data_IF_819684613560
#
_entry.id   IF_819684613560
#
_cell.length_a   1.000
_cell.length_b   1.000
_cell.length_c   1.000
_cell.angle_alpha   90.00
_cell.angle_beta   90.00
_cell.angle_gamma   90.00
#
_symmetry.space_group_name_H-M   'P 1'
#
loop_
_entity.id
_entity.type
_entity.pdbx_description
1 polymer ?
#
# COMPACT_ATOMS: atom_id res chain seq x y z
N UNK A 1 39.94 -2.34 -25.68
CA UNK A 1 39.21 -3.54 -24.70
C UNK A 1 37.72 -3.26 -25.00
N UNK A 2 37.68 -4.40 -24.98
CA UNK A 2 36.35 -5.13 -25.78
C UNK A 2 35.25 -5.14 -24.09
N UNK A 3 34.59 -4.92 -23.87
CA UNK A 3 33.82 -4.80 -22.62
C UNK A 3 32.46 -5.98 -22.87
N UNK A 4 32.38 -7.05 -22.39
CA UNK A 4 31.69 -8.12 -23.00
C UNK A 4 30.59 -8.34 -21.30
N UNK A 5 29.16 -7.49 -22.81
CA UNK A 5 28.15 -7.81 -21.47
C UNK A 5 27.12 -8.73 -21.98
N UNK A 6 27.89 -9.86 -21.33
CA UNK A 6 26.48 -11.31 -21.85
C UNK A 6 26.61 -12.24 -20.52
N UNK A 7 26.12 -12.03 -19.33
CA UNK A 7 26.00 -12.86 -18.39
C UNK A 7 24.99 -12.48 -17.09
N UNK A 8 24.00 -11.92 -17.56
CA UNK A 8 22.89 -11.70 -16.42
C UNK A 8 21.20 -12.15 -16.81
N UNK A 9 21.58 -13.06 -18.02
CA UNK A 9 20.02 -13.18 -18.31
C UNK A 9 19.86 -15.06 -18.03
N UNK A 10 20.35 -15.23 -17.56
CA UNK A 10 20.30 -16.85 -17.02
C UNK A 10 19.89 -17.33 -15.80
N UNK A 11 19.49 -16.39 -14.78
CA UNK A 11 18.92 -17.43 -13.39
C UNK A 11 17.33 -17.22 -13.23
N UNK A 12 16.57 -17.11 -14.39
CA UNK A 12 15.12 -17.38 -14.08
C UNK A 12 14.83 -18.17 -14.76
N UNK A 13 15.50 -19.52 -15.44
CA UNK A 13 14.68 -20.58 -16.13
C UNK A 13 15.12 -21.95 -15.70
N UNK A 14 15.19 -22.28 -14.19
CA UNK A 14 15.30 -23.65 -13.52
C UNK A 14 13.50 -23.83 -13.30
N UNK A 15 13.08 -23.09 -12.65
CA UNK A 15 11.80 -23.26 -12.39
C UNK A 15 10.28 -23.92 -12.36
N UNK A 16 10.66 -24.23 -14.01
CA UNK A 16 9.32 -23.79 -14.78
C UNK A 16 8.75 -25.20 -15.68
N UNK A 17 9.51 -26.28 -15.50
CA UNK A 17 9.68 -27.53 -15.86
C UNK A 17 9.32 -28.78 -15.06
N UNK A 18 8.60 -28.94 -13.86
CA UNK A 18 7.76 -30.64 -13.46
C UNK A 18 6.42 -30.24 -13.00
N UNK A 19 5.63 -31.14 -13.59
CA UNK A 19 4.52 -31.80 -12.89
C UNK A 19 3.49 -31.11 -12.77
N UNK A 20 1.96 -31.46 -13.63
CA UNK A 20 0.64 -31.25 -13.33
C UNK A 20 0.29 -31.71 -11.97
N UNK A 21 0.47 -30.86 -11.02
CA UNK A 21 -0.20 -30.71 -9.91
C UNK A 21 -1.26 -29.57 -9.80
N UNK A 22 -2.30 -29.34 -9.90
CA UNK A 22 -3.36 -28.27 -9.32
C UNK A 22 -3.63 -28.32 -8.13
N UNK A 23 -2.85 -27.78 -7.19
CA UNK A 23 -3.41 -27.68 -5.53
C UNK A 23 -4.62 -27.30 -6.15
N UNK A 24 -6.07 -27.60 -4.80
CA UNK A 24 -6.39 -26.93 -4.53
C UNK A 24 -6.52 -25.50 -4.30
N UNK A 25 -6.92 -24.08 -4.75
CA UNK A 25 -6.47 -23.22 -4.26
C UNK A 25 -6.82 -22.42 -3.37
N UNK A 26 -6.36 -22.64 -2.34
CA UNK A 26 -6.68 -22.25 -0.69
C UNK A 26 -6.75 -20.85 -1.29
N UNK A 27 -7.93 -19.66 -1.06
CA UNK A 27 -7.61 -18.18 -1.00
C UNK A 27 -7.06 -18.03 0.34
N UNK A 28 -6.13 -16.92 -0.12
CA UNK A 28 -5.36 -15.64 0.44
C UNK A 28 -5.87 -15.86 2.08
N UNK A 29 -7.05 -15.69 2.86
CA UNK A 29 -7.68 -15.85 3.92
C UNK A 29 -7.52 -17.23 4.46
N UNK A 30 -7.43 -18.47 3.95
CA UNK A 30 -7.10 -19.60 4.48
C UNK A 30 -5.49 -19.74 4.85
N UNK A 31 -4.31 -18.82 4.44
CA UNK A 31 -3.01 -19.01 4.63
C UNK A 31 -3.34 -18.74 5.85
N UNK A 32 -4.16 -17.51 6.48
CA UNK A 32 -3.99 -16.85 7.53
C UNK A 32 -3.73 -17.91 8.88
N UNK A 33 -4.13 -19.19 8.69
CA UNK A 33 -3.83 -19.82 9.70
C UNK A 33 -2.45 -20.29 10.20
N UNK A 34 -1.12 -20.18 9.52
CA UNK A 34 0.21 -19.86 9.26
C UNK A 34 0.86 -18.43 10.22
N UNK A 35 -0.08 -17.71 10.18
CA UNK A 35 0.22 -16.53 10.80
C UNK A 35 0.03 -16.80 12.38
N UNK A 36 1.15 -16.00 13.44
CA UNK A 36 0.68 -16.32 14.40
C UNK A 36 -0.09 -14.65 15.06
N UNK A 37 -0.88 -14.52 15.74
CA UNK A 37 -1.70 -13.53 16.03
C UNK A 37 -1.45 -13.03 17.81
N UNK A 38 -0.86 -12.60 18.13
CA UNK A 38 -0.25 -12.62 19.43
C UNK A 38 -1.16 -11.86 20.25
N UNK A 39 -2.37 -11.21 19.99
CA UNK A 39 -3.18 -10.53 20.78
C UNK A 39 -4.72 -10.70 20.13
N UNK A 40 -4.70 -12.37 19.10
CA UNK A 40 -5.93 -13.17 19.51
C UNK A 40 -6.81 -12.36 19.02
N UNK A 41 -8.58 -12.48 19.17
CA UNK A 41 -9.29 -11.23 18.55
C UNK A 41 -9.89 -9.95 19.25
N UNK A 42 -8.73 -9.60 20.20
CA UNK A 42 -8.86 -8.25 20.67
C UNK A 42 -8.81 -7.62 19.99
N UNK A 43 -9.61 -6.27 20.15
CA UNK A 43 -9.37 -5.32 18.97
C UNK A 43 -9.80 -3.49 19.63
N UNK A 44 -8.55 -2.94 19.57
CA UNK A 44 -9.05 -1.74 20.44
C UNK A 44 -10.29 -1.07 20.35
N UNK A 45 -10.96 -0.33 21.30
CA UNK A 45 -12.30 0.24 20.59
C UNK A 45 -11.99 1.72 20.25
N UNK A 46 -12.88 2.16 19.75
CA UNK A 46 -12.77 3.57 18.89
C UNK A 46 -12.47 4.32 19.74
N UNK A 47 -11.39 5.45 19.82
CA UNK A 47 -10.78 6.22 21.16
C UNK A 47 -9.93 5.58 21.68
N UNK A 48 -9.88 4.42 21.61
CA UNK A 48 -9.09 3.56 22.57
C UNK A 48 -7.67 3.63 22.16
N UNK A 49 -6.42 2.96 23.18
CA UNK A 49 -5.34 3.07 22.54
C UNK A 49 -4.83 1.19 23.24
N UNK A 50 -4.13 0.08 22.91
CA UNK A 50 -4.04 -1.06 23.45
C UNK A 50 -2.32 -1.12 23.24
N UNK A 51 -1.75 -1.03 23.94
CA UNK A 51 -0.25 -1.82 24.00
C UNK A 51 0.16 -2.81 23.86
N UNK A 52 0.90 -2.53 22.27
CA UNK A 52 1.10 -4.13 21.58
C UNK A 52 3.08 -4.00 21.82
N UNK A 53 3.93 -3.59 22.19
CA UNK A 53 5.07 -3.33 22.19
C UNK A 53 5.24 -2.10 23.44
N UNK A 54 6.81 -2.31 24.22
CA UNK A 54 6.85 -0.99 25.42
C UNK A 54 7.23 -0.10 24.49
N UNK A 55 5.60 0.70 24.92
CA UNK A 55 5.54 2.48 24.34
C UNK A 55 5.03 2.18 22.93
N UNK A 56 5.02 1.09 22.54
CA UNK A 56 4.24 1.49 21.09
C UNK A 56 2.83 0.98 21.44
N UNK A 57 1.31 1.85 20.64
CA UNK A 57 0.26 1.36 21.19
C UNK A 57 -0.67 1.37 19.82
N UNK A 58 -1.29 0.57 19.42
CA UNK A 58 -2.45 0.21 18.11
C UNK A 58 -3.35 0.94 18.69
N UNK A 59 -4.29 1.51 17.77
CA UNK A 59 -5.50 2.43 17.73
C UNK A 59 -6.41 1.58 16.29
N UNK A 60 -7.28 1.99 16.42
CA UNK A 60 -8.13 1.06 15.56
C UNK A 60 -8.84 2.20 15.08
N UNK A 61 -9.26 2.83 13.63
CA UNK A 61 -10.30 3.96 13.35
C UNK A 61 -11.32 3.21 12.36
N UNK A 62 -12.72 3.42 11.98
CA UNK A 62 -13.59 3.17 11.10
C UNK A 62 -12.99 3.45 9.43
N UNK A 63 -13.75 2.35 8.55
CA UNK A 63 -13.53 3.37 7.23
C UNK A 63 -14.89 2.85 6.65
N UNK A 64 -15.22 3.93 5.47
CA UNK A 64 -16.52 3.99 5.27
C UNK A 64 -16.25 3.23 3.79
N UNK A 65 -15.32 2.12 3.78
CA UNK A 65 -15.32 1.16 2.76
C UNK A 65 -15.25 -0.32 2.85
N UNK A 66 -14.98 -1.18 1.95
CA UNK A 66 -15.45 -2.36 1.90
C UNK A 66 -14.00 -3.18 2.94
N UNK A 67 -12.83 -2.21 3.19
CA UNK A 67 -12.18 -2.53 3.88
C UNK A 67 -12.52 -1.68 5.54
N UNK A 68 -13.04 -2.36 5.64
CA UNK A 68 -13.76 -1.38 6.83
C UNK A 68 -13.18 -0.70 8.31
N UNK A 69 -11.91 -0.98 8.08
CA UNK A 69 -10.64 0.02 9.12
C UNK A 69 -9.74 -0.06 8.69
N UNK A 70 -8.94 0.89 9.57
CA UNK A 70 -7.42 1.05 9.56
C UNK A 70 -6.59 0.91 10.77
N UNK A 71 -5.33 0.64 11.19
CA UNK A 71 -4.98 0.58 11.69
C UNK A 71 -4.06 1.90 11.93
N UNK A 72 -3.75 2.54 13.18
CA UNK A 72 -3.00 3.72 13.53
C UNK A 72 -2.19 3.71 14.75
N UNK A 73 -0.55 4.00 14.73
CA UNK A 73 0.17 3.39 15.89
C UNK A 73 0.27 4.92 16.62
N UNK A 74 0.40 4.83 17.65
CA UNK A 74 1.18 6.09 19.12
C UNK A 74 2.49 5.32 19.80
N UNK A 75 3.49 6.20 19.18
CA UNK A 75 4.60 5.56 20.21
C UNK A 75 5.41 6.64 21.14
N UNK A 76 4.92 6.20 22.34
CA UNK A 76 5.30 7.00 23.51
C UNK A 76 6.89 7.45 23.23
N UNK A 77 7.30 8.70 23.58
CA UNK A 77 8.05 9.94 22.54
C UNK A 77 9.26 10.60 23.61
N UNK A 78 10.13 11.23 23.35
CA UNK A 78 10.79 12.22 23.62
C UNK A 78 11.49 12.94 22.02
N UNK A 79 11.19 14.31 22.20
CA UNK A 79 11.74 14.77 21.37
C UNK A 79 12.46 16.48 21.84
N UNK A 80 14.03 16.67 21.64
CA UNK A 80 14.09 17.87 21.86
C UNK A 80 13.80 17.88 23.52
N UNK A 81 13.82 17.08 24.36
CA UNK A 81 13.85 16.86 25.96
C UNK A 81 12.30 16.96 26.61
N UNK A 82 11.38 16.77 25.36
CA UNK A 82 9.81 17.15 25.92
C UNK A 82 9.14 15.46 25.58
N UNK A 83 8.52 15.03 26.64
CA UNK A 83 8.18 14.42 26.52
C UNK A 83 6.75 14.40 25.87
N UNK A 84 6.49 13.21 25.24
CA UNK A 84 5.15 13.43 24.21
C UNK A 84 4.82 11.65 23.28
N UNK A 85 4.22 12.21 21.83
CA UNK A 85 3.41 10.91 21.30
C UNK A 85 3.89 11.41 19.94
N UNK A 86 4.57 10.21 19.57
CA UNK A 86 4.70 10.19 17.68
C UNK A 86 3.00 9.65 17.73
N UNK A 87 2.76 10.38 16.42
CA UNK A 87 1.52 9.56 15.56
C UNK A 87 1.71 8.76 14.36
N UNK A 88 1.70 7.65 13.70
CA UNK A 88 1.99 7.02 12.70
C UNK A 88 0.82 6.80 12.24
N UNK A 89 0.40 7.75 10.82
CA UNK A 89 -0.81 7.80 9.67
C UNK A 89 -1.94 8.28 11.02
N UNK A 90 -2.89 8.71 10.03
CA UNK A 90 -3.75 9.60 10.57
C UNK A 90 -5.27 9.41 10.60
N UNK A 91 -5.77 8.39 9.81
CA UNK A 91 -7.34 8.20 9.24
C UNK A 91 -7.52 8.91 8.23
N UNK A 92 -8.84 8.51 7.66
CA UNK A 92 -9.48 9.67 6.33
C UNK A 92 -10.17 11.19 7.31
N UNK A 93 -10.54 11.82 6.22
CA UNK A 93 -11.09 12.98 7.05
C UNK A 93 -12.77 13.10 6.69
N UNK A 94 -12.97 12.25 7.83
CA UNK A 94 -14.09 12.47 8.44
C UNK A 94 -14.24 12.99 10.14
N UNK A 95 -15.92 13.10 10.29
CA UNK A 95 -15.68 13.47 11.42
C UNK A 95 -15.91 12.23 12.34
N UNK A 96 -16.41 11.60 12.36
CA UNK A 96 -16.13 10.44 12.99
C UNK A 96 -14.80 9.68 13.79
N UNK A 97 -13.91 10.04 12.84
CA UNK A 97 -12.46 10.06 12.99
C UNK A 97 -11.65 10.73 13.46
N UNK A 98 -12.20 11.88 13.26
CA UNK A 98 -11.89 13.78 14.23
C UNK A 98 -12.51 13.02 15.59
N UNK A 99 -13.57 12.66 15.80
CA UNK A 99 -14.54 12.06 17.23
C UNK A 99 -13.71 11.18 17.84
N UNK A 100 -12.90 10.27 17.13
CA UNK A 100 -11.93 9.22 17.72
C UNK A 100 -10.91 10.11 18.62
N UNK A 101 -10.60 10.65 17.14
CA UNK A 101 -8.69 11.19 17.83
C UNK A 101 -8.87 11.98 18.95
N UNK A 102 -10.14 13.55 19.11
CA UNK A 102 -10.67 14.15 20.23
C UNK A 102 -10.59 13.27 21.64
N UNK A 103 -11.53 12.31 21.78
CA UNK A 103 -11.55 11.26 22.60
C UNK A 103 -10.17 10.96 23.16
N UNK A 104 -9.22 10.28 21.94
CA UNK A 104 -8.00 10.13 22.58
C UNK A 104 -6.95 11.19 23.13
N UNK A 105 -7.20 12.11 22.75
CA UNK A 105 -6.56 13.12 23.14
C UNK A 105 -7.28 13.99 24.21
N UNK A 106 -8.32 13.75 24.71
CA UNK A 106 -8.67 13.90 26.01
C UNK A 106 -8.48 13.00 27.44
N UNK A 107 -8.23 11.26 27.21
CA UNK A 107 -8.26 10.66 28.06
C UNK A 107 -7.31 9.60 27.37
N UNK A 108 -6.59 9.68 26.59
CA UNK A 108 -5.24 8.61 26.42
C UNK A 108 -3.91 8.75 25.99
N UNK A 109 -3.66 10.24 25.97
CA UNK A 109 -2.24 10.96 26.48
C UNK A 109 -1.98 11.26 27.30
N UNK A 110 -2.18 10.92 28.49
CA UNK A 110 -1.61 11.29 29.80
C UNK A 110 -1.51 12.70 30.15
N UNK A 111 -1.96 13.41 29.31
CA UNK A 111 -2.08 14.71 29.55
C UNK A 111 -0.69 15.48 28.63
N UNK A 112 -0.21 14.95 27.60
CA UNK A 112 1.13 15.10 27.05
C UNK A 112 0.88 15.67 25.30
N UNK A 113 1.78 16.30 24.94
CA UNK A 113 1.42 16.79 23.11
C UNK A 113 1.76 15.78 22.41
N UNK A 114 1.11 15.70 21.01
CA UNK A 114 2.16 15.13 20.03
C UNK A 114 2.99 15.85 19.77
N UNK A 115 4.24 15.27 19.25
CA UNK A 115 5.63 16.10 19.24
C UNK A 115 5.76 15.79 17.60
N UNK A 116 5.12 15.02 16.73
CA UNK A 116 5.05 14.66 15.65
C UNK A 116 4.05 13.53 14.60
N UNK A 117 4.05 13.77 13.61
CA UNK A 117 3.01 13.07 12.87
C UNK A 117 3.94 12.89 11.56
N UNK A 118 3.73 11.53 11.50
CA UNK A 118 4.60 10.63 9.93
C UNK A 118 3.61 10.07 9.45
N UNK A 119 3.37 10.14 8.25
CA UNK A 119 2.84 9.30 7.47
C UNK A 119 3.54 7.95 6.40
N UNK A 120 2.91 7.06 6.52
CA UNK A 120 3.96 5.81 5.90
C UNK A 120 3.93 6.31 4.41
N UNK A 121 2.60 6.75 3.67
CA UNK A 121 2.31 6.57 2.44
C UNK A 121 1.18 8.12 2.39
N UNK A 122 0.81 7.85 1.17
CA UNK A 122 -0.09 9.14 0.37
C UNK A 122 -1.81 8.82 0.19
N UNK A 123 -2.16 7.74 0.35
CA UNK A 123 -3.00 7.25 0.51
C UNK A 123 -4.09 7.90 1.62
N UNK A 124 -5.50 7.95 1.34
CA UNK A 124 -6.75 8.76 2.01
C UNK A 124 -6.64 8.39 3.22
N UNK A 125 -6.73 7.32 3.86
CA UNK A 125 -6.79 6.47 4.85
C UNK A 125 -5.16 6.76 5.98
N UNK A 126 -4.36 6.79 5.16
CA UNK A 126 -2.82 7.32 6.24
C UNK A 126 -3.06 8.80 6.30
N UNK A 127 -3.17 9.65 5.17
CA UNK A 127 -2.43 10.73 5.14
C UNK A 127 -3.57 12.12 5.49
N UNK A 128 -5.15 11.56 5.40
CA UNK A 128 -6.11 12.24 5.38
C UNK A 128 -6.50 13.35 6.79
N UNK A 129 -5.89 13.57 7.80
CA UNK A 129 -6.12 13.97 8.89
C UNK A 129 -4.48 14.50 9.35
N UNK A 130 -3.70 14.09 8.33
CA UNK A 130 -2.01 14.92 8.64
C UNK A 130 -2.22 16.18 8.80
N UNK A 131 -3.15 17.21 8.08
CA UNK A 131 -3.14 18.77 7.84
C UNK A 131 -3.88 18.68 9.11
N UNK A 132 -4.59 18.54 9.63
CA UNK A 132 -5.45 18.64 11.15
C UNK A 132 -4.81 18.53 12.13
N UNK A 133 -4.08 17.15 12.21
CA UNK A 133 -3.26 16.77 13.35
C UNK A 133 -1.73 18.02 13.41
N UNK A 134 -1.67 18.37 12.10
CA UNK A 134 -0.25 18.78 12.57
C UNK A 134 -0.61 20.76 12.99
N UNK A 135 -2.07 20.83 12.13
CA UNK A 135 -2.25 21.88 12.84
C UNK A 135 -2.61 22.75 14.18
N UNK A 136 -3.50 21.12 14.62
CA UNK A 136 -3.69 20.97 16.29
C UNK A 136 -2.68 21.44 17.17
N UNK A 137 -1.43 20.63 16.94
CA UNK A 137 -0.24 20.39 17.48
C UNK A 137 0.92 21.18 17.10
N UNK A 138 0.69 22.20 16.63
CA UNK A 138 2.16 22.95 15.47
C UNK A 138 2.99 21.99 15.69
N UNK A 139 3.24 21.15 14.62
CA UNK A 139 4.38 19.89 14.22
C UNK A 139 4.17 20.25 13.20
N UNK A 140 5.39 19.68 12.33
CA UNK A 140 5.35 18.98 11.07
C UNK A 140 5.27 17.20 10.70
N UNK A 141 4.94 17.20 9.42
CA UNK A 141 4.17 15.87 8.89
C UNK A 141 5.90 15.15 8.85
N UNK A 142 6.11 14.37 8.37
CA UNK A 142 7.25 13.66 8.61
C UNK A 142 6.57 12.38 7.11
N UNK A 143 7.46 12.33 5.83
CA UNK A 143 6.94 11.87 4.90
C UNK A 143 8.10 11.10 3.95
N UNK A 144 8.23 10.23 2.83
CA UNK A 144 8.69 9.96 1.99
C UNK A 144 8.56 11.56 1.14
N UNK A 145 9.59 11.73 -0.06
CA UNK A 145 9.07 12.79 -1.32
C UNK A 145 8.06 12.42 -1.97
N UNK A 146 8.71 10.94 -2.98
CA UNK A 146 7.61 10.83 -3.55
C UNK A 146 6.31 10.43 -3.01
N UNK A 147 6.03 10.21 -2.21
CA UNK A 147 4.31 10.17 -1.69
C UNK A 147 3.76 11.56 -1.17
N UNK A 148 4.96 12.78 -0.59
CA UNK A 148 4.13 13.74 -0.60
C UNK A 148 3.79 14.45 -1.11
N UNK A 149 4.67 14.23 -2.82
CA UNK A 149 4.45 14.98 -3.68
C UNK A 149 3.54 14.47 -4.81
N UNK A 150 3.00 13.38 -4.81
CA UNK A 150 1.85 12.52 -5.39
C UNK A 150 0.85 13.22 -4.49
N UNK A 151 0.74 13.16 -3.40
CA UNK A 151 -0.74 13.54 -2.14
C UNK A 151 -0.46 15.41 -3.15
N UNK A 152 0.33 16.25 -2.60
CA UNK A 152 0.34 17.53 -3.54
C UNK A 152 -0.49 17.43 -4.79
N UNK A 153 0.05 16.79 -5.82
CA UNK A 153 -0.52 16.56 -7.05
C UNK A 153 -1.82 16.08 -7.00
N UNK A 154 -2.96 15.08 -6.14
CA UNK A 154 -3.91 14.24 -6.38
C UNK A 154 -4.45 15.00 -5.65
N UNK A 155 -3.95 16.10 -4.09
CA UNK A 155 -5.00 17.02 -3.76
C UNK A 155 -4.85 18.37 -4.09
N UNK A 156 -4.35 18.69 -5.49
CA UNK A 156 -3.88 20.26 -5.64
C UNK A 156 -5.71 20.93 -6.55
N UNK A 157 -5.88 21.74 -5.54
CA UNK A 157 -7.02 22.42 -5.60
C UNK A 157 -7.01 23.58 -6.77
N UNK A 158 -5.49 22.99 -8.29
CA UNK A 158 -5.79 24.34 -9.21
C UNK A 158 -6.22 23.50 -10.30
N UNK A 159 -7.42 22.83 -10.28
CA UNK A 159 -7.74 21.72 -11.95
C UNK A 159 -6.76 20.68 -12.25
N UNK A 160 -5.30 20.73 -12.29
CA UNK A 160 -4.41 19.96 -12.55
C UNK A 160 -5.08 18.34 -12.48
N UNK A 161 -5.59 17.81 -12.72
CA UNK A 161 -5.55 16.58 -12.50
C UNK A 161 -5.65 16.18 -11.28
N UNK A 162 -6.21 15.49 -10.83
CA UNK A 162 -6.34 14.21 -9.85
C UNK A 162 -6.56 13.59 -10.54
N UNK A 163 -6.46 12.26 -10.54
CA UNK A 163 -6.23 11.66 -12.13
C UNK A 163 -6.71 9.97 -11.41
N UNK A 164 -7.39 9.98 -10.49
CA UNK A 164 -8.23 8.74 -9.78
C UNK A 164 -9.57 8.64 -10.41
N UNK A 165 -10.26 9.67 -11.58
CA UNK A 165 -11.42 9.89 -11.42
C UNK A 165 -11.52 10.99 -13.16
N UNK A 166 -12.73 11.24 -13.49
CA UNK A 166 -12.54 12.20 -14.62
C UNK A 166 -12.03 11.18 -16.03
N UNK A 167 -12.18 12.60 -17.02
CA UNK A 167 -11.97 11.97 -18.72
C UNK A 167 -10.20 11.59 -18.41
N UNK A 168 -9.65 11.52 -18.01
CA UNK A 168 -8.04 11.02 -18.01
C UNK A 168 -8.38 9.39 -17.72
N UNK A 169 -9.38 9.12 -16.69
CA UNK A 169 -8.99 7.82 -16.16
C UNK A 169 -9.95 6.92 -16.79
N UNK A 170 -11.17 7.42 -16.84
CA UNK A 170 -11.85 6.53 -18.24
C UNK A 170 -11.15 6.45 -19.52
N UNK A 171 -10.65 7.55 -20.12
CA UNK A 171 -10.05 7.24 -21.78
C UNK A 171 -8.89 6.02 -21.42
N UNK A 172 -7.93 6.12 -19.97
CA UNK A 172 -6.93 5.12 -19.62
C UNK A 172 -7.75 3.43 -19.73
N UNK A 173 -8.74 3.48 -18.73
CA UNK A 173 -9.35 2.29 -18.78
C UNK A 173 -10.04 1.75 -20.00
N UNK A 174 -10.58 2.71 -21.27
CA UNK A 174 -10.96 2.15 -22.37
C UNK A 174 -10.28 1.80 -22.99
N UNK A 175 -8.87 2.27 -22.88
CA UNK A 175 -7.49 2.22 -24.17
C UNK A 175 -7.43 0.60 -23.49
N UNK A 176 -7.65 -0.05 -21.93
CA UNK A 176 -7.48 -0.76 -22.13
C UNK A 176 -8.92 -1.90 -21.74
N UNK A 177 -9.48 -1.66 -22.20
CA UNK A 177 -10.78 -2.25 -22.73
C UNK A 177 -12.08 -2.41 -21.89
N UNK A 178 -11.82 -1.63 -21.02
CA UNK A 178 -13.41 -0.68 -20.57
C UNK A 178 -14.14 -0.43 -21.15
N UNK A 179 -14.92 -1.01 -22.18
CA UNK A 179 -15.74 -0.45 -22.87
C UNK A 179 -16.95 0.00 -22.90
N UNK A 180 -17.35 -0.28 -22.23
CA UNK A 180 -19.05 -0.37 -21.15
C UNK A 180 -19.33 1.38 -21.36
N UNK A 181 -20.16 1.98 -22.02
CA UNK A 181 -20.75 3.64 -21.90
C UNK A 181 -20.86 3.97 -20.62
N UNK A 182 -21.73 3.13 -19.72
CA UNK A 182 -22.55 4.06 -18.46
C UNK A 182 -21.18 3.71 -17.66
N UNK A 183 -20.27 2.37 -17.61
CA UNK A 183 -19.22 2.62 -16.61
C UNK A 183 -18.28 3.94 -16.86
N UNK A 184 -17.86 4.09 -18.17
CA UNK A 184 -17.06 5.14 -18.80
C UNK A 184 -17.88 6.59 -18.12
N UNK A 185 -19.11 6.37 -18.48
CA UNK A 185 -19.71 7.63 -17.66
C UNK A 185 -19.40 7.79 -16.49
N UNK A 186 -19.85 7.03 -15.55
CA UNK A 186 -19.50 7.43 -14.18
C UNK A 186 -18.08 7.40 -13.84
N UNK A 187 -17.12 6.61 -14.65
CA UNK A 187 -15.92 7.36 -14.08
C UNK A 187 -15.43 8.70 -14.49
N UNK A 188 -15.84 9.03 -16.06
CA UNK A 188 -15.89 10.60 -15.88
C UNK A 188 -17.06 11.74 -14.89
N UNK A 189 -18.06 11.86 -14.33
CA UNK A 189 -18.73 12.36 -13.83
C UNK A 189 -18.09 11.85 -12.38
N UNK A 190 -17.21 10.60 -11.99
CA UNK A 190 -16.11 11.05 -10.76
C UNK A 190 -15.30 12.28 -10.63
N UNK A 191 -15.43 12.93 -10.42
CA UNK A 191 -14.45 14.20 -10.06
C UNK A 191 -13.58 13.24 -8.80
N UNK A 192 -12.47 13.60 -9.14
CA UNK A 192 -11.27 13.29 -7.85
C UNK A 192 -12.10 13.14 -6.35
N UNK A 193 -12.22 11.51 -5.80
CA UNK A 193 -12.54 11.83 -4.47
C UNK A 193 -11.51 12.19 -3.69
N UNK A 194 -9.89 12.15 -3.93
CA UNK A 194 -9.25 11.89 -2.83
C UNK A 194 -9.01 13.38 -2.19
N UNK A 195 -9.39 14.89 -2.66
CA UNK A 195 -9.15 15.92 -2.33
C UNK A 195 -10.68 16.01 -1.54
N UNK A 196 -11.76 15.06 -1.50
CA UNK A 196 -12.56 14.73 -0.19
C UNK A 196 -12.14 14.50 1.17
N UNK A 197 -10.91 13.11 0.65
CA UNK A 197 -10.27 12.70 1.97
C UNK A 197 -9.74 13.09 2.29
N UNK A 198 -8.74 13.95 1.28
CA UNK A 198 -7.32 14.79 1.86
C UNK A 198 -7.55 15.97 1.64
N UNK A 199 -8.30 16.90 2.38
CA UNK A 199 -8.77 18.30 1.98
C UNK A 199 -7.41 19.05 1.79
N UNK A 200 -6.78 18.82 2.62
CA UNK A 200 -5.55 19.63 2.80
C UNK A 200 -4.23 19.08 3.39
N UNK A 201 -3.14 19.62 2.81
CA UNK A 201 -1.72 18.84 3.01
C UNK A 201 -1.03 19.87 4.04
N UNK A 202 -0.01 19.37 4.58
CA UNK A 202 0.88 20.71 5.60
C UNK A 202 1.70 21.03 4.22
N UNK A 203 2.26 22.34 4.16
CA UNK A 203 2.86 23.23 3.64
C UNK A 203 4.57 22.65 3.57
N UNK A 204 4.96 22.05 4.57
CA UNK A 204 6.15 22.01 5.15
C UNK A 204 6.02 20.49 5.77
N UNK A 205 7.01 19.57 5.57
CA UNK A 205 7.39 18.44 5.66
C UNK A 205 8.50 17.76 5.90
N UNK A 206 9.02 17.15 6.77
CA UNK A 206 10.33 16.61 6.62
C UNK A 206 10.59 15.41 6.25
N UNK A 207 11.41 14.87 5.51
CA UNK A 207 11.48 14.28 5.02
C UNK A 207 12.31 13.08 4.99
N UNK A 208 12.00 11.56 5.06
CA UNK A 208 12.21 10.18 5.69
C UNK A 208 12.95 9.76 3.86
N UNK A 209 13.58 9.16 4.35
CA UNK A 209 14.59 8.52 3.30
C UNK A 209 14.90 7.05 4.02
N UNK A 210 15.11 5.81 2.44
CA UNK A 210 15.38 4.62 2.80
C UNK A 210 16.57 4.44 3.15
N UNK A 211 16.81 3.43 4.95
CA UNK A 211 17.72 3.61 5.74
C UNK A 211 17.61 4.65 6.73
N UNK A 212 17.51 6.02 6.98
CA UNK A 212 17.62 6.97 7.90
C UNK A 212 17.04 6.13 8.93
N UNK A 213 17.80 6.57 10.20
CA UNK A 213 17.10 6.15 11.67
C UNK A 213 16.33 7.84 11.94
N UNK A 214 14.92 7.48 12.59
CA UNK A 214 14.29 8.30 13.21
C UNK A 214 13.96 7.57 14.80
N UNK A 215 14.46 8.48 15.34
CA UNK A 215 14.53 7.91 16.98
C UNK A 215 12.96 8.90 17.59
N UNK A 216 12.21 7.25 17.77
CA UNK A 216 11.45 7.63 18.56
C UNK A 216 11.09 6.81 20.09
N UNK A 217 10.63 7.00 20.92
CA UNK A 217 10.90 6.33 22.52
C UNK A 217 11.80 7.00 23.11
N UNK A 218 11.12 6.79 24.58
CA UNK A 218 11.54 7.70 25.83
C UNK A 218 13.14 6.95 26.36
N UNK A 219 13.30 5.89 26.18
CA UNK A 219 14.47 4.96 26.34
C UNK A 219 15.41 4.79 25.00
N UNK A 220 16.54 5.48 25.37
CA UNK A 220 17.61 5.99 23.98
C UNK A 220 17.82 4.29 23.30
N UNK A 221 17.80 3.62 24.73
CA UNK A 221 18.19 2.00 23.85
C UNK A 221 17.60 1.71 23.12
N UNK A 222 15.87 1.90 22.72
CA UNK A 222 15.20 1.25 22.21
C UNK A 222 14.49 2.51 21.22
N UNK A 223 14.89 3.26 20.83
CA UNK A 223 14.04 4.59 19.97
C UNK A 223 14.56 4.56 18.90
N UNK A 224 15.32 3.69 18.16
CA UNK A 224 15.90 3.77 16.49
C UNK A 224 15.27 2.59 16.21
N UNK A 225 14.44 3.70 14.77
CA UNK A 225 13.20 3.09 13.93
C UNK A 225 14.00 3.51 12.51
N UNK A 226 14.31 2.25 12.00
CA UNK A 226 14.73 2.31 10.36
C UNK A 226 13.81 2.44 9.66
N UNK A 227 13.86 3.83 8.63
CA UNK A 227 13.25 3.71 7.89
C UNK A 227 13.40 2.75 6.57
N UNK A 228 12.96 2.17 6.12
CA UNK A 228 12.23 0.81 4.97
C UNK A 228 11.53 1.62 3.86
N UNK A 229 12.02 2.05 2.52
CA UNK A 229 11.03 2.33 1.42
C UNK A 229 10.78 1.31 0.95
N UNK A 230 9.21 1.11 0.15
CA UNK A 230 9.12 0.56 -0.61
C UNK A 230 8.45 0.80 -1.90
N UNK A 231 8.08 -0.04 -2.69
CA UNK A 231 7.54 0.70 -3.95
C UNK A 231 6.59 0.15 -4.59
N UNK A 232 5.87 0.37 -5.16
CA UNK A 232 4.63 -0.13 -6.05
C UNK A 232 3.11 0.28 -6.03
N UNK A 233 3.05 -0.59 -4.32
CA UNK A 233 1.83 0.26 -4.18
C UNK A 233 1.70 1.89 -3.81
N UNK A 234 2.64 2.41 -3.74
CA UNK A 234 2.41 4.05 -3.22
C UNK A 234 4.06 3.79 -3.95
N UNK A 235 4.26 5.30 -4.53
CA UNK A 235 5.44 6.18 -4.86
C UNK A 235 6.85 5.67 -3.92
N UNK A 236 7.15 5.91 -2.99
CA UNK A 236 7.99 6.00 -2.00
C UNK A 236 7.49 5.27 -0.67
N UNK A 237 6.19 4.01 -0.28
CA UNK A 237 6.03 3.82 1.17
C UNK A 237 7.14 3.66 2.11
N UNK A 238 6.97 4.83 3.23
CA UNK A 238 7.67 4.13 4.32
C UNK A 238 6.89 3.01 5.03
N UNK A 239 8.25 2.12 5.60
CA UNK A 239 8.15 1.35 6.74
C UNK A 239 8.98 1.58 7.76
N UNK A 240 8.76 1.54 9.52
CA UNK A 240 9.55 1.58 9.90
C UNK A 240 9.77 0.46 10.96
N UNK A 241 11.17 0.36 11.02
CA UNK A 241 11.87 -1.24 11.87
C UNK A 241 12.85 -0.77 13.00
N UNK A 242 12.30 -1.46 14.26
CA UNK A 242 12.76 -0.83 15.53
C UNK A 242 13.58 -2.36 16.15
N UNK A 243 14.77 -2.53 15.84
CA UNK A 243 15.83 -3.71 16.25
C UNK A 243 15.33 -4.26 17.54
N UNK A 244 15.70 -3.25 18.47
CA UNK A 244 15.48 -3.54 19.89
C UNK A 244 14.28 -3.76 20.55
N UNK A 245 13.46 -3.09 19.77
CA UNK A 245 12.00 -3.56 20.29
C UNK A 245 11.50 -5.03 19.33
N UNK A 246 11.97 -5.54 18.50
CA UNK A 246 11.60 -6.63 17.63
C UNK A 246 10.17 -6.03 16.82
N UNK A 247 9.71 -4.66 16.28
CA UNK A 247 9.20 -4.64 15.51
C UNK A 247 8.92 -4.01 14.70
N UNK A 248 7.98 -4.09 13.65
CA UNK A 248 8.32 -3.32 12.03
C UNK A 248 6.32 -2.70 11.82
N UNK A 249 6.44 -1.76 11.75
CA UNK A 249 5.13 -1.02 11.24
C UNK A 249 5.38 -1.18 9.85
N UNK A 250 4.44 -2.20 9.02
CA UNK A 250 4.62 -2.46 7.84
C UNK A 250 4.27 -1.29 7.05
N UNK A 251 3.03 -0.65 7.60
CA UNK A 251 1.77 -0.19 6.62
C UNK A 251 1.73 -1.18 5.67
N UNK A 252 1.61 -0.89 4.28
CA UNK A 252 0.44 -1.41 3.56
C UNK A 252 1.38 -2.54 2.42
N UNK A 253 2.37 -2.53 2.83
CA UNK A 253 3.62 -3.36 2.36
C UNK A 253 3.45 -4.72 2.70
N UNK A 254 3.33 -5.04 4.19
CA UNK A 254 2.83 -6.80 4.56
C UNK A 254 1.43 -6.32 5.24
N UNK A 255 0.52 -6.89 4.32
CA UNK A 255 -0.66 -7.14 5.13
C UNK A 255 -0.92 -9.05 5.50
N UNK A 256 -1.59 -9.51 6.84
CA UNK A 256 -2.03 -10.66 6.89
C UNK A 256 -2.85 -11.17 6.56
N UNK A 257 -4.11 -10.13 5.70
CA UNK A 257 -5.34 -11.60 5.36
C UNK A 257 -5.53 -11.08 3.09
N UNK A 258 -4.92 -9.85 3.01
CA UNK A 258 -5.22 -9.99 1.55
C UNK A 258 -3.68 -9.40 1.29
N UNK A 259 -3.81 -9.34 -0.49
CA UNK A 259 -2.86 -9.22 -1.14
C UNK A 259 -2.78 -7.02 -0.81
N UNK A 260 -1.60 -6.78 -1.35
CA UNK A 260 -1.42 -5.22 -1.54
C UNK A 260 -2.31 -4.44 -2.60
N UNK A 261 -3.11 -3.55 -3.20
CA UNK A 261 -3.36 -3.35 -4.00
C UNK A 261 -2.02 -3.00 -4.91
N UNK A 262 -1.92 -3.75 -6.08
CA UNK A 262 -0.81 -3.04 -6.82
C UNK A 262 -1.16 -2.32 -8.25
N UNK A 263 -1.21 -1.25 -8.70
CA UNK A 263 -2.03 -0.85 -9.81
C UNK A 263 -0.66 -0.11 -10.71
N UNK A 264 -1.51 0.44 -12.34
CA UNK A 264 -0.76 0.86 -13.17
C UNK A 264 -1.88 2.03 -13.27
N UNK A 265 -1.81 3.27 -13.42
CA UNK A 265 -2.62 4.35 -13.57
C UNK A 265 -2.41 5.27 -14.33
N UNK A 266 -3.29 6.04 -14.91
CA UNK A 266 -3.31 7.11 -16.11
C UNK A 266 -1.84 8.19 -16.04
N UNK A 267 -1.66 7.88 -14.81
CA UNK A 267 -0.51 9.63 -14.40
C UNK A 267 1.52 8.23 -14.80
N UNK A 268 1.18 6.83 -15.05
CA UNK A 268 2.32 6.37 -15.16
C UNK A 268 1.62 4.99 -16.28
N UNK A 269 1.52 5.45 -17.05
CA UNK A 269 0.49 4.16 -18.18
C UNK A 269 1.46 3.28 -19.09
N UNK A 270 2.97 3.17 -18.58
CA UNK A 270 4.23 2.30 -18.67
C UNK A 270 4.76 1.98 -17.44
N UNK A 271 3.98 1.86 -16.36
CA UNK A 271 5.10 1.38 -15.34
C UNK A 271 4.90 0.05 -15.36
N UNK A 272 5.69 -0.45 -14.33
CA UNK A 272 5.66 -1.40 -13.36
C UNK A 272 5.63 -1.19 -12.15
N UNK A 273 5.24 -1.64 -11.43
CA UNK A 273 4.67 -1.45 -9.84
C UNK A 273 4.53 -2.55 -8.97
N UNK A 274 4.14 -3.84 -10.03
CA UNK A 274 3.98 -5.26 -9.50
C UNK A 274 5.75 -5.33 -9.22
N UNK A 275 6.31 -5.38 -10.09
CA UNK A 275 7.67 -5.90 -10.12
C UNK A 275 8.56 -4.99 -8.96
N UNK A 276 8.83 -4.02 -9.13
CA UNK A 276 9.03 -2.61 -7.54
C UNK A 276 8.37 -2.99 -6.61
N UNK A 277 7.06 -3.45 -6.66
CA UNK A 277 6.44 -4.19 -5.05
C UNK A 277 7.04 -5.43 -4.51
N UNK A 278 7.22 -6.42 -5.46
CA UNK A 278 7.69 -7.94 -5.54
C UNK A 278 9.47 -7.91 -5.12
N UNK A 279 10.13 -7.36 -5.57
CA UNK A 279 11.58 -6.20 -5.47
C UNK A 279 11.58 -5.67 -3.86
N UNK A 280 10.79 -4.85 -3.40
CA UNK A 280 10.52 -4.30 -2.41
C UNK A 280 10.09 -4.92 -0.79
N UNK A 281 9.82 -6.21 -1.14
CA UNK A 281 9.33 -7.31 -0.18
C UNK A 281 10.58 -8.01 -0.21
N UNK A 282 11.84 -7.77 -0.95
CA UNK A 282 13.10 -8.22 -0.60
C UNK A 282 13.87 -7.55 0.61
N UNK A 283 13.58 -6.23 0.78
CA UNK A 283 13.75 -5.46 2.03
C UNK A 283 13.50 -6.23 3.46
N UNK A 284 12.59 -6.52 3.56
CA UNK A 284 12.17 -7.17 4.68
C UNK A 284 12.69 -8.44 4.96
N UNK A 285 13.22 -9.55 3.92
CA UNK A 285 13.87 -10.76 4.23
C UNK A 285 15.16 -10.64 5.36
N UNK A 286 15.93 -9.76 5.19
CA UNK A 286 17.16 -9.45 6.48
C UNK A 286 16.54 -9.50 7.84
N UNK A 287 15.50 -9.41 7.81
CA UNK A 287 14.19 -9.07 9.27
C UNK A 287 14.36 -10.29 10.27
N UNK A 288 14.11 -10.31 11.21
CA UNK A 288 13.79 -11.97 12.28
C UNK A 288 12.40 -12.03 11.67
N UNK A 289 11.86 -13.30 11.33
CA UNK A 289 10.82 -14.10 11.30
C UNK A 289 9.76 -13.88 12.66
N UNK A 290 10.34 -14.09 13.84
CA UNK A 290 9.16 -13.41 14.46
C UNK A 290 9.24 -12.21 14.89
N UNK A 291 9.74 -11.21 14.18
CA UNK A 291 9.48 -9.76 14.09
C UNK A 291 7.69 -9.40 14.37
N UNK A 292 7.38 -8.33 15.57
CA UNK A 292 5.98 -7.98 15.43
C UNK A 292 5.23 -7.20 14.27
N UNK A 293 4.74 -7.55 13.29
CA UNK A 293 4.29 -6.90 12.11
C UNK A 293 3.26 -5.95 12.47
N UNK A 294 3.22 -4.77 12.36
CA UNK A 294 2.54 -3.89 12.70
C UNK A 294 1.63 -3.15 11.19
N UNK A 295 0.45 -3.82 10.46
CA UNK A 295 0.35 -3.45 9.72
C UNK A 295 -0.78 -2.62 9.73
N UNK A 296 -0.83 -1.95 8.76
CA UNK A 296 -2.55 -0.67 8.49
C UNK A 296 -3.94 -1.56 8.13
N UNK A 297 -4.06 -2.60 8.26
CA UNK A 297 -5.28 -3.54 7.88
C UNK A 297 -5.05 -4.86 8.21
N UNK A 298 -6.15 -5.48 8.90
CA UNK A 298 -6.16 -6.24 9.75
C UNK A 298 -5.58 -6.43 11.36
N UNK A 299 -4.98 -7.42 11.37
CA UNK A 299 -4.38 -7.28 13.03
C UNK A 299 -2.77 -7.42 13.07
N UNK A 300 -2.02 -6.85 14.53
CA UNK A 300 -0.60 -7.49 14.35
C UNK A 300 -0.61 -8.72 14.70
N UNK A 301 0.63 -9.33 13.69
CA UNK A 301 0.67 -10.86 13.65
C UNK A 301 2.98 -10.72 13.59
N UNK A 302 2.86 -11.79 13.49
CA UNK A 302 3.94 -12.89 13.33
C UNK A 302 4.62 -13.34 12.47
N UNK A 303 5.41 -14.45 11.73
CA UNK A 303 5.45 -14.88 10.81
C UNK A 303 6.06 -14.26 9.78
N UNK A 304 6.95 -12.95 9.61
CA UNK A 304 7.36 -12.37 8.48
C UNK A 304 7.66 -13.28 6.95
N UNK A 305 8.49 -13.90 7.38
CA UNK A 305 9.39 -14.57 6.02
C UNK A 305 7.93 -15.55 5.40
N UNK A 306 7.02 -16.24 5.98
CA UNK A 306 6.18 -17.20 5.13
C UNK A 306 4.87 -16.16 4.82
N UNK A 307 4.64 -14.74 5.52
CA UNK A 307 3.83 -14.44 5.19
C UNK A 307 4.48 -13.58 3.56
N UNK A 308 5.75 -12.96 3.51
CA UNK A 308 6.55 -12.41 2.45
C UNK A 308 6.34 -14.04 1.25
N UNK A 309 6.43 -15.19 1.93
CA UNK A 309 6.35 -16.31 0.45
C UNK A 309 5.05 -16.03 -0.05
N UNK A 310 3.89 -16.09 0.83
CA UNK A 310 2.78 -16.38 0.26
C UNK A 310 2.47 -15.09 -0.67
N UNK A 311 2.78 -14.15 -0.10
CA UNK A 311 2.69 -12.50 -1.17
C UNK A 311 3.22 -13.16 -2.37
N UNK A 312 4.37 -13.82 -2.40
CA UNK A 312 4.94 -14.13 -3.81
C UNK A 312 4.35 -15.10 -4.55
N UNK A 313 4.34 -15.90 -3.55
CA UNK A 313 3.57 -17.30 -4.54
C UNK A 313 1.96 -17.02 -4.91
N UNK A 314 1.35 -16.12 -4.48
CA UNK A 314 0.29 -15.41 -4.71
C UNK A 314 0.24 -14.85 -6.43
N UNK A 315 1.41 -14.12 -6.29
CA UNK A 315 1.17 -13.10 -7.61
C UNK A 315 2.01 -13.74 -8.20
N UNK A 316 2.63 -15.08 -7.91
CA UNK A 316 3.14 -15.71 -9.56
C UNK A 316 1.83 -16.62 -9.69
N UNK A 317 1.15 -16.98 -9.42
CA UNK A 317 -0.18 -17.71 -9.76
C UNK A 317 -0.87 -16.99 -10.81
N UNK A 318 -0.76 -15.52 -10.30
CA UNK A 318 -2.15 -14.51 -11.12
C UNK A 318 -1.16 -14.29 -12.30
N UNK A 319 0.16 -14.15 -12.30
CA UNK A 319 0.90 -14.44 -13.32
C UNK A 319 0.75 -15.45 -14.40
N UNK A 320 1.04 -16.31 -14.16
CA UNK A 320 0.78 -17.81 -14.99
C UNK A 320 -0.04 -17.93 -15.38
N UNK A 321 -1.45 -17.71 -14.70
CA UNK A 321 -2.62 -17.65 -15.04
C UNK A 321 -3.12 -15.83 -16.44
N UNK A 322 -2.52 -14.65 -16.14
CA UNK A 322 -2.68 -14.14 -17.29
C UNK A 322 -2.10 -14.34 -18.55
N UNK A 323 -0.52 -14.83 -18.16
CA UNK A 323 0.44 -15.40 -19.50
C UNK A 323 -0.67 -16.67 -20.21
N UNK A 324 -1.06 -17.24 -19.29
CA UNK A 324 -1.92 -18.50 -20.02
C UNK A 324 -2.79 -17.95 -21.17
N UNK A 325 -3.59 -16.88 -20.41
CA UNK A 325 -4.56 -16.45 -20.96
C UNK A 325 -4.46 -15.41 -22.22
N UNK A 326 -3.09 -14.99 -22.30
CA UNK A 326 -2.43 -13.92 -23.41
C UNK A 326 -1.83 -14.85 -24.40
N UNK A 327 -1.56 -16.03 -24.06
CA UNK A 327 -1.02 -17.17 -24.90
C UNK A 327 -1.94 -18.08 -26.19
N UNK A 328 -3.51 -18.10 -25.08
CA UNK A 328 -4.80 -18.37 -25.91
C UNK A 328 -5.28 -17.01 -26.90
N UNK A 329 -5.36 -16.10 -26.53
CA UNK A 329 -5.78 -15.30 -27.23
C UNK A 329 -5.25 -13.86 -27.28
N UNK A 330 -5.23 -12.98 -27.86
CA UNK A 330 -4.51 -11.59 -27.20
C UNK A 330 -5.69 -10.70 -26.41
N UNK A 331 -5.28 -10.40 -25.00
CA UNK A 331 -6.18 -10.00 -24.09
C UNK A 331 -5.74 -8.45 -23.67
N UNK A 332 -6.73 -7.64 -23.34
CA UNK A 332 -6.77 -6.54 -22.83
C UNK A 332 -6.78 -6.22 -21.37
N UNK A 333 -7.09 -5.35 -20.69
CA UNK A 333 -6.60 -5.63 -18.85
C UNK A 333 -8.35 -5.71 -18.41
N UNK A 334 -9.05 -5.96 -19.22
CA UNK A 334 -10.75 -5.71 -18.83
C UNK A 334 -10.44 -7.50 -18.54
N UNK A 335 -10.13 -8.17 -20.09
CA UNK A 335 -10.02 -9.88 -20.41
C UNK A 335 -9.73 -10.12 -19.03
N UNK A 336 -8.48 -9.40 -18.45
CA UNK A 336 -8.09 -10.14 -17.57
C UNK A 336 -8.60 -10.03 -15.84
N UNK A 337 -9.26 -9.00 -15.62
CA UNK A 337 -9.70 -8.93 -14.81
C UNK A 337 -10.68 -10.16 -14.53
N UNK A 338 -11.60 -10.78 -15.27
CA UNK A 338 -11.86 -12.30 -15.23
C UNK A 338 -11.50 -13.14 -15.00
N UNK A 339 -10.22 -13.30 -15.14
CA UNK A 339 -8.93 -14.47 -15.22
C UNK A 339 -8.44 -14.45 -14.04
N UNK A 340 -7.82 -13.18 -13.23
CA UNK A 340 -7.62 -13.61 -11.83
C UNK A 340 -8.23 -12.63 -10.91
N UNK A 341 -9.37 -12.52 -10.72
CA UNK A 341 -10.80 -12.42 -9.87
C UNK A 341 -11.60 -12.90 -10.00
N UNK A 342 -12.25 -13.42 -9.03
CA UNK A 342 -13.40 -14.26 -9.00
C UNK A 342 -14.62 -13.86 -8.53
N UNK A 343 -15.33 -12.72 -8.86
CA UNK A 343 -16.41 -11.83 -8.19
C UNK A 343 -15.92 -10.44 -9.01
N UNK A 344 -18.02 -10.09 -8.77
CA UNK A 344 -18.42 -8.90 -9.52
C UNK A 344 -17.56 -7.73 -8.56
N UNK A 345 -18.17 -6.39 -9.94
CA UNK A 345 -17.12 -5.23 -8.97
C UNK A 345 -18.25 -3.86 -9.36
N UNK A 346 -18.12 -3.27 -7.99
CA UNK A 346 -18.65 -2.17 -8.20
C UNK A 346 -17.96 -1.05 -9.25
N UNK A 347 -18.48 0.36 -10.05
CA UNK A 347 -17.17 0.91 -10.56
C UNK A 347 -16.26 1.18 -9.68
N UNK A 348 -16.05 1.73 -8.78
CA UNK A 348 -14.40 2.13 -7.42
C UNK A 348 -13.74 0.52 -7.42
N UNK A 349 -14.58 -0.27 -7.64
CA UNK A 349 -13.86 -1.40 -6.94
C UNK A 349 -12.96 -2.05 -8.29
N UNK A 350 -13.33 -1.66 -9.80
CA UNK A 350 -13.79 -2.31 -10.70
C UNK A 350 -12.10 -1.04 -11.55
N UNK A 351 -12.17 -0.32 -10.87
CA UNK A 351 -10.35 0.76 -10.93
C UNK A 351 -9.45 -0.07 -10.77
N UNK A 352 -9.27 -0.16 -9.65
CA UNK A 352 -8.34 -0.99 -8.82
C UNK A 352 -8.39 -2.33 -9.30
N UNK A 353 -9.10 -2.83 -9.68
CA UNK A 353 -8.98 -4.29 -10.56
C UNK A 353 -8.71 -4.24 -11.86
N UNK A 354 -8.95 -3.19 -12.46
CA UNK A 354 -8.37 -2.76 -14.15
C UNK A 354 -7.06 -2.46 -13.91
N UNK A 355 -6.21 -1.85 -12.94
CA UNK A 355 -5.26 -1.20 -12.47
C UNK A 355 -4.43 -2.49 -11.69
N UNK A 356 -4.42 -3.35 -11.59
CA UNK A 356 -3.80 -4.50 -10.96
C UNK A 356 -3.75 -5.67 -12.02
N UNK A 357 -5.15 -6.36 -12.74
CA UNK A 357 -4.97 -6.72 -14.22
C UNK A 357 -3.90 -6.16 -15.28
N UNK A 358 -4.15 -4.81 -15.10
CA UNK A 358 -2.09 -4.12 -15.74
C UNK A 358 -1.32 -4.23 -14.68
N UNK A 359 -1.26 -3.87 -14.08
CA UNK A 359 0.40 -4.62 -13.12
C UNK A 359 0.97 -5.84 -13.54
N UNK A 360 0.24 -6.58 -13.76
CA UNK A 360 0.05 -8.43 -13.67
C UNK A 360 0.78 -8.32 -15.42
N UNK A 361 0.02 -7.80 -16.25
CA UNK A 361 0.27 -7.88 -17.60
C UNK A 361 1.43 -6.98 -18.03
N UNK A 362 1.66 -5.66 -17.34
CA UNK A 362 3.08 -5.08 -17.21
C UNK A 362 4.15 -6.06 -16.99
N UNK A 363 4.10 -6.46 -15.88
CA UNK A 363 5.42 -7.61 -15.55
C UNK A 363 5.76 -8.42 -16.29
N UNK A 364 4.79 -9.46 -17.25
CA UNK A 364 5.04 -9.89 -18.69
C UNK A 364 5.98 -9.40 -19.68
N UNK A 365 4.97 -8.37 -19.74
CA UNK A 365 5.23 -7.37 -21.11
C UNK A 365 7.21 -6.99 -20.55
N UNK A 366 7.23 -6.20 -19.94
CA UNK A 366 8.30 -5.44 -19.65
C UNK A 366 9.33 -7.17 -19.47
N UNK A 367 9.23 -8.35 -19.02
CA UNK A 367 10.22 -9.34 -19.44
C UNK A 367 10.24 -10.00 -20.63
N UNK A 368 9.17 -9.56 -21.08
CA UNK A 368 9.44 -10.11 -22.92
C UNK A 368 8.66 -11.51 -22.55
N UNK A 369 8.11 -11.57 -21.93
CA UNK A 369 6.81 -12.76 -22.12
C UNK A 369 5.56 -12.71 -23.06
N UNK A 370 4.95 -11.42 -23.33
CA UNK A 370 4.08 -11.12 -23.67
C UNK A 370 4.50 -9.93 -24.75
N UNK A 371 3.51 -9.63 -25.99
CA UNK A 371 4.01 -8.40 -26.78
C UNK A 371 2.66 -7.30 -26.10
N UNK A 372 3.02 -6.11 -26.37
CA UNK A 372 1.77 -5.46 -26.62
C UNK A 372 1.67 -4.84 -28.02
N UNK A 373 0.47 -4.88 -28.20
CA UNK A 373 0.07 -4.32 -29.69
C UNK A 373 -1.10 -2.99 -29.22
N UNK A 374 -1.50 -2.48 -29.87
CA UNK A 374 -2.74 -1.40 -30.06
C UNK A 374 -3.47 -1.83 -31.17
N UNK A 375 -4.62 -2.21 -31.14
CA UNK A 375 -5.32 -2.85 -31.93
C UNK A 375 -6.22 -1.38 -33.11
N UNK A 376 -6.75 -1.51 -34.37
CA UNK A 376 -6.98 -1.07 -35.15
C UNK A 376 -8.64 0.25 -34.23
N UNK A 377 -9.02 -0.62 -33.37
CA UNK A 377 -10.38 -0.29 -32.35
C UNK A 377 -9.46 0.71 -31.59
N UNK A 378 -8.12 1.04 -31.20
CA UNK A 378 -7.18 1.72 -30.28
C UNK A 378 -7.29 1.06 -28.95
N UNK A 379 -7.62 0.00 -28.99
CA UNK A 379 -7.61 -0.94 -27.62
C UNK A 379 -6.09 -1.79 -27.42
N UNK A 380 -5.40 -1.53 -26.14
CA UNK A 380 -4.40 -1.90 -26.20
C UNK A 380 -4.67 -3.43 -25.98
N UNK A 381 -3.41 -4.33 -26.43
CA UNK A 381 -3.77 -6.13 -25.97
C UNK A 381 -2.21 -6.28 -26.22
N UNK A 382 -2.21 -7.84 -25.31
CA UNK A 382 -1.37 -8.36 -25.45
C UNK A 382 -1.17 -9.77 -25.28
N UNK A 383 -0.33 -10.20 -26.00
CA UNK A 383 -0.26 -11.43 -26.30
C UNK A 383 1.07 -12.06 -26.45
N UNK A 384 1.05 -13.35 -26.19
CA UNK A 384 2.06 -14.33 -25.86
C UNK A 384 2.53 -15.14 -27.11
#
# INVERSE_FOLDING_TARGET
MTCNRNNEKARLRPALRAQGFRPERLPMNALEHELQYPFGETLPAGGARQEVAPGVYWLRMPLPFALDHINLWLVRDRLEGRDGWTIIDCGVTNDTIKAHWETLFANELDGLPVLRVLATHCHPDHIGLAHWLCKRWDVRLWMSLGDYMNARVMGGGNGAGSNAGGDFAASHFARHGLTDADSLEKLRARKSYYPTLVPDLPTQYRRMMDGDVVSMGTDPARSGWRVITGFGHAPEHVALYNAALNVLVSGDMVLPRISTNVSVFDMEPEANPLKLYLDSLGKYEPLPEDVLILPSHGRPFRNLHTRIRQLREHHVERLAETRAACVEKACNAHDIVGVIFNRQFDIHQMTFAMGEALAHLHVLWHAGDVRREVGEDGIVRFRG
#
